data_IF_395642766013
#
_entry.id   IF_395642766013
#
_cell.length_a   1.000
_cell.length_b   1.000
_cell.length_c   1.000
_cell.angle_alpha   90.00
_cell.angle_beta   90.00
_cell.angle_gamma   90.00
#
_symmetry.space_group_name_H-M   'P 1'
#
loop_
_entity.id
_entity.type
_entity.pdbx_description
1 polymer ?
#
# COMPACT_ATOMS: atom_id res chain seq x y z
N UNK A 1 13.89 -8.97 -24.61
CA UNK A 1 13.18 -10.00 -23.75
C UNK A 1 12.04 -9.65 -24.40
N UNK A 2 11.74 -11.33 -25.06
CA UNK A 2 10.48 -11.87 -25.35
C UNK A 2 9.17 -11.26 -24.59
N UNK A 3 8.21 -10.13 -24.72
CA UNK A 3 7.14 -9.78 -23.93
C UNK A 3 6.04 -11.66 -24.55
N UNK A 4 6.67 -12.83 -23.32
CA UNK A 4 5.61 -13.20 -23.22
C UNK A 4 4.04 -13.59 -23.40
N UNK A 5 3.66 -14.24 -23.58
CA UNK A 5 2.13 -13.41 -23.89
C UNK A 5 1.37 -13.39 -22.23
N UNK A 6 1.57 -12.19 -21.97
CA UNK A 6 0.60 -11.63 -20.80
C UNK A 6 -0.81 -11.77 -20.17
N UNK A 7 -1.28 -11.89 -19.60
CA UNK A 7 -2.84 -12.05 -19.78
C UNK A 7 -2.94 -10.12 -19.33
N UNK A 8 -3.83 -10.43 -20.16
CA UNK A 8 -4.58 -8.54 -21.01
C UNK A 8 -5.48 -9.09 -19.83
N UNK A 9 -5.95 -8.18 -18.92
CA UNK A 9 -7.48 -7.59 -18.37
C UNK A 9 -8.50 -8.08 -19.55
N UNK A 10 -9.73 -8.84 -18.94
CA UNK A 10 -10.35 -9.51 -20.00
C UNK A 10 -11.98 -8.41 -20.04
N UNK A 11 -11.50 -6.97 -19.84
CA UNK A 11 -12.88 -6.19 -20.41
C UNK A 11 -11.58 -4.95 -21.23
N UNK A 12 -12.04 -5.43 -22.61
CA UNK A 12 -11.42 -4.17 -23.66
C UNK A 12 -12.57 -2.75 -23.64
N UNK A 13 -13.73 -2.72 -22.73
CA UNK A 13 -14.23 -1.17 -22.69
C UNK A 13 -13.11 -0.62 -21.81
N UNK A 14 -12.98 -1.22 -20.52
CA UNK A 14 -12.41 -0.55 -19.26
C UNK A 14 -10.78 -0.41 -19.61
N UNK A 15 -9.91 -1.22 -20.56
CA UNK A 15 -8.82 -1.36 -20.89
C UNK A 15 -8.63 0.13 -21.91
N UNK A 16 -9.61 0.39 -22.82
CA UNK A 16 -9.31 1.57 -24.15
C UNK A 16 -9.87 2.76 -22.45
N UNK A 17 -10.70 2.89 -22.07
CA UNK A 17 -10.99 3.74 -20.86
C UNK A 17 -9.75 4.19 -20.33
N UNK A 18 -9.02 3.26 -19.69
CA UNK A 18 -8.16 3.96 -19.25
C UNK A 18 -6.88 4.60 -19.73
N UNK A 19 -6.82 3.54 -21.26
CA UNK A 19 -5.67 4.31 -22.29
C UNK A 19 -6.25 5.63 -22.80
N UNK A 20 -7.62 5.57 -23.19
CA UNK A 20 -8.08 7.06 -23.55
C UNK A 20 -7.85 7.96 -22.82
N UNK A 21 -8.12 7.58 -21.33
CA UNK A 21 -7.72 8.78 -20.45
C UNK A 21 -6.36 9.25 -20.03
N UNK A 22 -5.57 8.05 -20.37
CA UNK A 22 -3.93 8.58 -20.01
C UNK A 22 -3.79 9.38 -21.21
N UNK A 23 -3.56 9.35 -22.19
CA UNK A 23 -3.80 9.69 -23.54
C UNK A 23 -4.07 11.20 -23.98
N UNK A 24 -4.77 11.01 -23.10
CA UNK A 24 -5.76 12.68 -23.82
C UNK A 24 -4.63 13.33 -22.69
N UNK A 25 -3.93 12.77 -21.42
CA UNK A 25 -3.52 13.94 -20.29
C UNK A 25 -1.90 13.81 -21.09
N UNK A 26 -1.79 13.47 -21.86
CA UNK A 26 -0.29 13.53 -23.06
C UNK A 26 0.67 11.88 -22.47
N UNK A 27 0.54 11.37 -22.08
CA UNK A 27 1.21 10.01 -21.84
C UNK A 27 0.69 8.98 -22.61
N UNK A 28 1.96 8.92 -23.41
CA UNK A 28 2.37 7.98 -25.04
C UNK A 28 1.39 6.46 -24.73
N UNK A 29 0.79 6.14 -25.37
CA UNK A 29 0.45 4.69 -25.45
C UNK A 29 1.59 3.47 -25.33
N UNK A 30 2.71 3.72 -25.90
CA UNK A 30 3.61 2.40 -25.75
C UNK A 30 4.51 2.62 -24.14
N UNK A 31 3.96 3.50 -23.26
CA UNK A 31 4.51 3.75 -21.96
C UNK A 31 3.38 3.19 -21.13
N UNK A 32 2.06 2.52 -21.61
CA UNK A 32 0.94 1.64 -20.85
C UNK A 32 0.84 0.59 -20.82
N UNK A 33 0.97 -0.13 -19.87
CA UNK A 33 0.45 -1.22 -19.94
C UNK A 33 -0.50 -2.20 -18.79
N UNK A 34 -1.70 -2.72 -19.42
CA UNK A 34 -2.55 -3.21 -18.19
C UNK A 34 -2.50 -4.73 -18.17
N UNK A 35 -2.45 -5.24 -17.07
CA UNK A 35 -2.02 -6.63 -16.63
C UNK A 35 -3.70 -6.78 -16.26
N UNK A 36 -3.98 -7.87 -16.76
CA UNK A 36 -5.10 -8.66 -16.29
C UNK A 36 -4.88 -9.69 -14.99
N UNK A 37 -5.94 -10.37 -14.31
CA UNK A 37 -5.55 -11.22 -13.18
C UNK A 37 -4.51 -11.93 -13.21
N UNK A 38 -3.75 -12.31 -12.24
CA UNK A 38 -2.83 -13.61 -12.53
C UNK A 38 -3.26 -14.82 -11.97
N UNK A 39 -2.80 -15.99 -12.52
CA UNK A 39 -3.05 -17.11 -12.06
C UNK A 39 -3.26 -17.71 -10.99
N UNK A 40 -2.39 -17.46 -10.34
CA UNK A 40 -1.70 -17.43 -8.61
C UNK A 40 -1.52 -16.58 -7.94
N UNK A 41 -1.19 -16.44 -6.83
CA UNK A 41 -0.76 -15.40 -5.68
C UNK A 41 1.01 -15.11 -5.96
N UNK A 42 1.14 -16.32 -6.57
CA UNK A 42 2.95 -16.42 -6.74
C UNK A 42 3.14 -15.31 -8.02
N UNK A 43 2.63 -16.11 -9.12
CA UNK A 43 2.90 -14.66 -10.18
C UNK A 43 2.20 -14.03 -10.00
N UNK A 44 1.06 -13.12 -9.41
CA UNK A 44 0.98 -11.86 -8.80
C UNK A 44 1.70 -10.94 -8.25
N UNK A 45 2.50 -11.94 -6.97
CA UNK A 45 3.34 -11.03 -6.40
C UNK A 45 5.13 -11.03 -7.31
N UNK A 46 5.40 -12.15 -8.53
CA UNK A 46 6.26 -11.98 -9.18
C UNK A 46 6.31 -10.62 -10.31
N UNK A 47 5.06 -10.06 -10.44
CA UNK A 47 4.69 -8.99 -11.20
C UNK A 47 5.78 -7.46 -10.48
N UNK A 48 5.67 -7.67 -9.41
CA UNK A 48 6.30 -6.94 -9.07
C UNK A 48 7.94 -6.40 -9.22
N UNK A 49 8.52 -7.33 -9.16
CA UNK A 49 9.98 -7.73 -9.85
C UNK A 49 10.07 -6.92 -10.96
N UNK A 50 9.02 -6.51 -11.59
CA UNK A 50 8.93 -5.06 -12.71
C UNK A 50 8.40 -3.91 -12.46
N UNK A 51 7.88 -3.95 -11.26
CA UNK A 51 8.24 -2.76 -10.59
C UNK A 51 9.26 -2.27 -9.82
N UNK A 52 9.63 -0.82 -10.24
CA UNK A 52 10.66 0.34 -9.61
C UNK A 52 10.17 0.96 -8.33
N UNK A 53 8.60 1.23 -8.60
CA UNK A 53 7.80 2.29 -7.38
C UNK A 53 6.37 1.92 -7.38
N UNK A 54 5.96 1.92 -6.44
CA UNK A 54 3.87 1.72 -5.84
C UNK A 54 3.71 2.95 -6.46
N UNK A 55 2.86 3.70 -6.42
CA UNK A 55 1.96 4.59 -6.47
C UNK A 55 0.72 4.26 -6.30
N UNK A 56 0.59 4.78 -4.84
CA UNK A 56 -0.89 4.11 -3.87
C UNK A 56 -1.88 5.43 -4.80
N UNK A 57 -2.97 4.47 -4.09
CA UNK A 57 -4.03 5.62 -5.11
C UNK A 57 -4.43 6.49 -3.82
N UNK A 58 -5.42 7.48 -4.47
CA UNK A 58 -5.95 8.09 -3.35
C UNK A 58 -8.03 8.75 -3.85
N UNK A 59 -8.71 8.92 -3.28
CA UNK A 59 -8.50 8.99 -1.52
C UNK A 59 -8.77 7.66 -1.22
N UNK A 60 -8.65 6.68 -1.61
CA UNK A 60 -8.65 4.67 -1.15
C UNK A 60 -7.51 4.41 -1.00
N UNK A 61 -6.15 4.28 -0.19
CA UNK A 61 -5.25 3.37 0.02
C UNK A 61 -5.19 1.85 -0.46
N UNK A 62 -4.14 1.57 -1.07
CA UNK A 62 -3.72 0.26 -0.89
C UNK A 62 -3.81 0.23 0.87
N UNK A 63 -3.81 -1.54 0.92
CA UNK A 63 -3.49 -2.30 2.15
C UNK A 63 -2.74 -2.74 2.19
N UNK A 64 -3.39 -4.28 1.37
CA UNK A 64 -2.51 -5.61 1.23
C UNK A 64 -1.72 -5.39 0.00
N UNK A 65 -2.09 -4.85 -1.33
CA UNK A 65 -0.83 -4.26 -1.82
C UNK A 65 -0.02 -3.87 -2.14
N UNK A 66 -0.12 -2.40 -0.50
CA UNK A 66 0.89 -2.30 -0.10
C UNK A 66 1.97 -2.82 0.76
N UNK A 67 1.36 -3.98 1.44
CA UNK A 67 2.09 -4.87 2.25
C UNK A 67 2.95 -5.76 1.07
N UNK A 68 2.14 -6.49 0.01
CA UNK A 68 2.96 -6.85 -0.97
C UNK A 68 3.65 -6.55 -1.40
N UNK A 69 3.25 -5.60 -1.91
CA UNK A 69 4.99 -4.14 -2.76
C UNK A 69 6.24 -3.68 -1.68
N UNK A 70 6.05 -4.07 -0.19
CA UNK A 70 6.98 -3.68 0.52
C UNK A 70 7.78 -5.06 0.70
N UNK A 71 7.07 -6.44 0.82
CA UNK A 71 7.22 -7.49 1.19
C UNK A 71 8.25 -8.16 -0.49
N UNK A 72 8.22 -7.62 -1.37
CA UNK A 72 8.63 -8.02 -2.91
C UNK A 72 9.81 -6.46 -2.99
N UNK A 73 9.80 -6.08 -2.14
CA UNK A 73 10.87 -4.90 -2.55
C UNK A 73 10.75 -3.20 -3.52
N UNK A 74 9.27 -3.22 -3.29
CA UNK A 74 8.65 -1.94 -3.99
C UNK A 74 8.21 -1.20 -3.35
N UNK A 75 9.39 0.14 -2.93
CA UNK A 75 8.66 1.35 -2.29
C UNK A 75 7.09 2.08 -2.76
N UNK A 76 6.37 2.44 -1.80
CA UNK A 76 5.04 2.77 -2.53
C UNK A 76 5.52 4.41 -1.33
N UNK A 77 5.11 5.30 -2.67
CA UNK A 77 4.71 6.29 -2.91
C UNK A 77 2.72 6.43 -2.14
N UNK A 78 2.75 7.39 -0.93
CA UNK A 78 1.03 7.52 -0.41
C UNK A 78 0.73 8.62 -0.26
N UNK A 79 -0.39 8.78 -0.30
CA UNK A 79 -0.94 10.53 0.42
C UNK A 79 -1.57 9.91 1.33
N UNK A 80 -1.77 11.10 2.36
CA UNK A 80 -2.40 11.07 3.69
C UNK A 80 -3.55 11.71 4.09
N UNK A 81 -4.79 11.37 4.08
CA UNK A 81 -6.03 12.11 4.29
C UNK A 81 -6.60 12.10 5.55
N UNK A 82 -8.36 12.61 5.51
CA UNK A 82 -8.69 12.72 6.59
C UNK A 82 -9.55 11.41 7.46
N UNK A 83 -10.18 10.82 6.23
CA UNK A 83 -10.61 9.44 6.72
C UNK A 83 -9.56 8.29 6.87
N UNK A 84 -10.37 7.00 7.22
CA UNK A 84 -9.18 5.81 7.45
C UNK A 84 -8.74 5.68 5.95
N UNK A 85 -9.79 5.20 5.05
CA UNK A 85 -9.28 4.60 3.96
C UNK A 85 -7.93 5.18 3.20
N UNK A 86 -7.85 6.66 4.05
CA UNK A 86 -6.71 7.65 3.00
C UNK A 86 -5.84 7.70 3.61
N UNK A 87 -5.66 6.51 4.89
CA UNK A 87 -4.80 6.75 6.79
C UNK A 87 -3.55 5.69 6.41
N UNK A 88 -4.03 4.23 5.51
CA UNK A 88 -3.51 3.22 5.17
C UNK A 88 -2.15 2.97 5.11
N UNK A 89 -2.14 3.78 3.58
CA UNK A 89 -0.72 3.74 3.21
C UNK A 89 0.11 4.60 4.55
N UNK A 90 -0.24 5.48 4.27
CA UNK A 90 0.49 6.39 5.82
C UNK A 90 0.38 5.54 6.86
N UNK A 91 -0.05 4.52 7.58
CA UNK A 91 -0.01 3.98 8.66
C UNK A 91 1.17 3.15 8.35
N UNK A 92 1.18 2.34 7.10
CA UNK A 92 2.22 1.29 6.71
C UNK A 92 3.79 2.04 6.42
N UNK A 93 3.59 2.92 5.40
CA UNK A 93 5.19 3.74 5.79
C UNK A 93 6.02 3.86 6.75
N UNK A 94 4.93 4.45 7.97
CA UNK A 94 5.59 4.92 9.45
C UNK A 94 5.19 3.59 9.93
N UNK A 95 5.09 2.76 9.91
CA UNK A 95 5.74 1.44 10.14
C UNK A 95 7.05 0.94 9.93
N UNK A 96 7.40 1.13 8.29
CA UNK A 96 8.31 0.59 7.96
C UNK A 96 9.48 1.66 8.06
N UNK A 97 9.11 2.59 8.40
CA UNK A 97 10.15 3.98 8.54
C UNK A 97 10.45 4.65 7.01
N UNK A 98 9.29 4.92 6.43
CA UNK A 98 9.30 5.68 5.43
C UNK A 98 8.53 6.35 5.04
N UNK A 99 8.52 7.83 6.19
CA UNK A 99 7.70 8.53 6.20
C UNK A 99 8.04 9.63 4.78
N UNK A 100 9.09 9.86 4.71
CA UNK A 100 9.66 10.26 3.47
C UNK A 100 8.81 10.05 2.33
N UNK A 101 8.31 9.28 1.99
CA UNK A 101 6.99 8.63 0.77
C UNK A 101 5.91 8.81 1.17
N UNK A 102 5.46 9.56 2.45
CA UNK A 102 3.87 10.20 2.66
C UNK A 102 3.47 11.46 2.21
N UNK A 103 2.51 11.34 1.24
CA UNK A 103 2.76 13.17 0.75
C UNK A 103 1.49 13.77 1.64
N UNK A 104 1.80 15.18 1.60
CA UNK A 104 -0.14 15.58 2.64
C UNK A 104 -0.44 16.26 1.38
N UNK A 105 -0.37 16.36 -0.14
CA UNK A 105 -1.29 16.54 -1.07
C UNK A 105 -1.09 16.11 -2.69
N UNK A 106 -1.66 15.89 -3.43
CA UNK A 106 -1.20 15.53 -5.27
C UNK A 106 -0.33 15.98 -5.71
N UNK A 107 0.36 17.38 -5.55
CA UNK A 107 1.46 17.80 -5.45
C UNK A 107 2.62 17.81 -5.07
N UNK A 108 2.70 17.02 -3.76
CA UNK A 108 3.70 16.65 -3.29
C UNK A 108 4.49 15.34 -3.44
N UNK A 109 2.82 14.60 -3.89
CA UNK A 109 2.83 13.04 -4.40
C UNK A 109 3.80 13.00 -5.43
N UNK A 110 3.47 13.72 -6.12
CA UNK A 110 3.97 14.21 -7.40
C UNK A 110 5.87 14.43 -7.44
N UNK A 111 5.64 15.18 -6.58
CA UNK A 111 7.04 16.18 -6.29
C UNK A 111 8.30 14.84 -5.45
N UNK A 112 7.76 14.08 -4.79
CA UNK A 112 7.76 12.47 -4.42
C UNK A 112 8.25 11.71 -5.33
N UNK A 113 7.54 11.31 -6.29
CA UNK A 113 7.79 10.19 -6.70
C UNK A 113 8.75 10.63 -7.89
N UNK A 114 8.80 12.00 -8.30
CA UNK A 114 9.88 12.51 -9.20
C UNK A 114 11.11 12.16 -8.98
N UNK A 115 11.07 13.04 -7.38
CA UNK A 115 12.37 12.67 -7.04
C UNK A 115 13.18 11.16 -6.77
N UNK A 116 11.93 10.17 -6.31
CA UNK A 116 12.66 8.64 -6.42
C UNK A 116 12.81 8.33 -7.21
N UNK A 117 12.02 8.63 -8.36
CA UNK A 117 12.34 8.46 -9.79
C UNK A 117 13.58 8.40 -10.38
N UNK A 118 14.30 10.07 -10.31
CA UNK A 118 15.34 10.42 -10.74
C UNK A 118 16.34 9.86 -9.49
N UNK A 119 16.64 9.45 -9.02
CA UNK A 119 17.58 9.19 -7.83
C UNK A 119 17.35 7.98 -7.78
N UNK A 120 18.36 6.93 -8.64
CA UNK A 120 18.75 5.42 -8.85
C UNK A 120 19.19 4.89 -7.94
N UNK A 121 21.07 5.77 -6.99
CA UNK A 121 21.30 4.77 -6.34
C UNK A 121 20.17 5.13 -4.38
N UNK A 122 19.18 5.79 -4.63
CA UNK A 122 18.57 6.02 -3.27
C UNK A 122 17.28 5.10 -3.87
N UNK A 123 16.87 5.14 -4.84
CA UNK A 123 15.71 3.80 -5.41
C UNK A 123 16.07 2.22 -4.83
N UNK A 124 17.41 2.13 -5.39
CA UNK A 124 18.27 1.07 -4.86
C UNK A 124 18.40 0.24 -3.47
N UNK A 125 18.65 1.45 -3.02
CA UNK A 125 19.15 1.19 -1.63
C UNK A 125 17.67 1.21 -1.08
N UNK A 126 16.91 1.35 -1.21
CA UNK A 126 15.27 1.43 -0.45
C UNK A 126 14.95 -0.09 -1.26
N UNK A 127 15.24 -0.31 -2.44
CA UNK A 127 14.72 -1.54 -2.90
C UNK A 127 15.15 -3.19 -1.83
N UNK A 128 16.37 -2.92 -1.94
CA UNK A 128 17.66 -3.77 -1.26
C UNK A 128 17.34 -4.32 0.25
N UNK A 129 17.04 -3.07 0.84
CA UNK A 129 16.36 -3.15 2.07
C UNK A 129 15.08 -3.16 2.61
N UNK A 130 14.57 -2.97 1.86
CA UNK A 130 12.38 -2.90 2.28
C UNK A 130 12.12 -4.65 2.92
N UNK A 131 12.56 -5.19 1.99
CA UNK A 131 11.46 -7.18 2.60
C UNK A 131 12.41 -7.19 4.13
N UNK A 132 13.76 -6.85 4.02
CA UNK A 132 14.33 -6.60 5.63
C UNK A 132 13.53 -6.09 6.26
N UNK A 133 13.48 -4.82 6.31
CA UNK A 133 12.65 -3.51 7.01
C UNK A 133 11.05 -4.06 7.32
N UNK A 134 10.41 -5.08 6.26
CA UNK A 134 8.96 -5.21 6.33
C UNK A 134 9.13 -6.36 7.52
N UNK A 135 9.84 -7.62 7.44
CA UNK A 135 10.15 -8.95 8.49
C UNK A 135 10.41 -8.33 10.06
N UNK A 136 11.32 -7.34 9.50
CA UNK A 136 11.65 -6.81 11.41
C UNK A 136 10.57 -5.34 11.75
N UNK A 137 9.71 -5.30 11.01
CA UNK A 137 8.71 -4.46 11.43
C UNK A 137 8.05 -4.57 12.64
N UNK A 138 7.10 -3.76 13.00
CA UNK A 138 6.15 -4.34 14.10
C UNK A 138 4.94 -4.88 12.82
N UNK A 139 4.45 -4.79 11.96
CA UNK A 139 3.64 -5.39 10.68
C UNK A 139 3.66 -6.76 10.85
N UNK A 140 4.83 -7.51 10.79
CA UNK A 140 5.26 -8.78 11.17
C UNK A 140 5.48 -9.39 12.75
N UNK A 141 5.55 -9.09 13.92
CA UNK A 141 5.36 -8.89 15.29
C UNK A 141 3.98 -9.57 15.30
N UNK A 142 3.83 -11.04 15.36
CA UNK A 142 2.53 -11.59 15.32
C UNK A 142 2.20 -11.28 17.06
N UNK A 143 3.37 -11.95 17.61
CA UNK A 143 2.71 -11.73 18.64
C UNK A 143 2.37 -10.52 19.56
N UNK A 144 3.42 -9.27 18.97
CA UNK A 144 3.09 -8.12 19.89
C UNK A 144 1.30 -7.63 19.54
N UNK A 145 1.42 -8.47 18.18
CA UNK A 145 -0.38 -8.41 17.76
C UNK A 145 -1.15 -8.50 18.51
N UNK A 146 -1.16 -9.40 18.63
CA UNK A 146 -2.36 -10.58 19.41
C UNK A 146 -2.05 -9.97 21.16
N UNK A 147 -0.82 -9.75 21.97
CA UNK A 147 -0.79 -9.05 23.21
C UNK A 147 -1.39 -7.70 23.32
N UNK A 148 -1.32 -7.12 22.33
CA UNK A 148 -2.07 -5.76 21.40
C UNK A 148 -3.72 -5.56 21.99
N UNK A 149 -3.95 -6.75 21.05
CA UNK A 149 -5.44 -7.05 20.38
C UNK A 149 -6.24 -7.42 21.78
N UNK A 150 -5.27 -8.44 22.45
CA UNK A 150 -5.93 -9.00 23.47
C UNK A 150 -6.23 -7.72 24.58
N UNK A 151 -5.32 -7.43 25.01
CA UNK A 151 -5.03 -5.72 26.26
C UNK A 151 -6.56 -5.20 25.84
N UNK A 152 -6.65 -4.57 24.50
CA UNK A 152 -7.37 -3.77 23.70
C UNK A 152 -9.07 -4.03 24.27
N UNK A 153 -9.14 -5.41 24.07
CA UNK A 153 -10.54 -6.54 24.10
C UNK A 153 -11.06 -6.54 25.68
N UNK A 154 -9.53 -6.79 26.29
CA UNK A 154 -10.00 -6.68 28.36
C UNK A 154 -10.41 -5.91 28.60
N UNK A 155 -9.48 -4.16 27.95
CA UNK A 155 -10.22 -2.78 28.51
C UNK A 155 -11.56 -2.37 28.22
N UNK A 156 -11.78 -2.82 26.98
CA UNK A 156 -13.33 -3.14 26.31
C UNK A 156 -14.46 -3.54 27.54
N UNK A 157 -13.76 -4.65 28.07
CA UNK A 157 -14.95 -5.17 28.44
C UNK A 157 -14.90 -4.89 29.66
N UNK A 158 -13.52 -4.65 30.65
CA UNK A 158 -13.71 -3.93 31.93
C UNK A 158 -14.69 -2.60 32.09
N UNK A 159 -14.20 -1.61 30.66
CA UNK A 159 -15.05 -0.39 31.05
C UNK A 159 -16.93 -0.75 30.54
N UNK A 160 -17.19 -1.96 29.99
CA UNK A 160 -18.51 -2.50 29.94
C UNK A 160 -19.00 -3.11 30.92
N UNK A 161 -18.32 -3.68 32.37
CA UNK A 161 -18.77 -4.17 33.19
C UNK A 161 -18.90 -2.93 34.42
N UNK A 162 -17.81 -2.19 34.21
CA UNK A 162 -17.99 -0.87 34.90
C UNK A 162 -19.30 -0.20 34.77
N UNK A 163 -19.42 0.43 33.21
CA UNK A 163 -20.68 1.19 33.01
C UNK A 163 -21.89 0.14 33.44
N UNK A 164 -22.22 -1.35 33.98
CA UNK A 164 -23.17 -2.03 34.13
C UNK A 164 -23.30 -2.03 35.74
N UNK A 165 -22.25 -2.27 36.43
CA UNK A 165 -22.67 -2.36 37.71
C UNK A 165 -22.86 -0.80 38.32
N UNK A 166 -23.03 0.30 37.40
CA UNK A 166 -23.26 1.27 37.89
C UNK A 166 -25.29 1.40 37.64
N UNK A 167 -25.34 0.43 36.79
CA UNK A 167 -26.88 0.41 36.81
C UNK A 167 -27.76 -0.39 37.67
N UNK A 168 -27.20 -1.65 38.57
CA UNK A 168 -27.84 -2.53 39.31
C UNK A 168 -27.80 -2.03 40.63
N UNK A 169 -27.32 -0.81 41.32
CA UNK A 169 -27.24 -0.41 42.40
C UNK A 169 -28.22 0.71 42.41
N UNK A 170 -29.55 0.53 41.69
CA UNK A 170 -30.11 1.56 41.77
C UNK A 170 -31.66 1.32 41.91
N UNK A 171 -31.98 -0.26 42.16
CA UNK A 171 -33.08 -0.70 42.12
C UNK A 171 -33.19 -0.92 43.86
#
# INVERSE_FOLDING_TARGET
MAKGNRLQLDDDDLVKQIFDSLTEQGVDRDRLEVLGPMPSTFDHLNTYNEADIGLDTFPYNGTTTTCEAAWMGVPVITTIGEVHSARVGASLNTALGLEELIAKDPEEYVEKAVALATDVPRLRALQNGLRGRMENSVLRNDALYAERFGAAIEQIWEQHLAKNEGLVSSV
#
